data_IF_152054762538
#
_entry.id   IF_152054762538
#
_cell.length_a   1.000
_cell.length_b   1.000
_cell.length_c   1.000
_cell.angle_alpha   90.00
_cell.angle_beta   90.00
_cell.angle_gamma   90.00
#
_symmetry.space_group_name_H-M   'P 1'
#
loop_
_entity.id
_entity.type
_entity.pdbx_description
1 polymer ?
#
# COMPACT_ATOMS: atom_id res chain seq x y z
N UNK A 1 -9.94 8.83 16.14
CA UNK A 1 -9.14 7.76 16.42
C UNK A 1 -7.61 8.31 15.71
N UNK A 2 -6.64 8.64 16.63
CA UNK A 2 -5.50 9.05 16.07
C UNK A 2 -4.84 8.05 15.17
N UNK A 3 -4.29 6.75 15.68
CA UNK A 3 -4.19 5.41 14.97
C UNK A 3 -4.88 5.14 13.55
N UNK A 4 -5.85 5.69 13.27
CA UNK A 4 -6.48 5.91 11.80
C UNK A 4 -5.89 6.93 11.06
N UNK A 5 -5.78 8.15 11.63
CA UNK A 5 -5.36 8.76 10.89
C UNK A 5 -3.92 8.66 10.65
N UNK A 6 -2.61 8.24 11.44
CA UNK A 6 -1.51 7.34 11.22
C UNK A 6 -1.61 6.53 10.10
N UNK A 7 -2.48 5.45 10.27
CA UNK A 7 -2.49 4.85 8.86
C UNK A 7 -2.52 5.22 7.62
N UNK A 8 -3.49 5.66 7.73
CA UNK A 8 -4.13 6.64 6.46
C UNK A 8 -3.08 7.80 5.81
N UNK A 9 -1.96 8.19 6.98
CA UNK A 9 -1.05 9.14 6.67
C UNK A 9 0.09 8.10 5.93
N UNK A 10 0.09 6.95 6.95
CA UNK A 10 1.18 5.86 6.02
C UNK A 10 1.24 5.29 4.48
N UNK A 11 -0.29 5.38 4.52
CA UNK A 11 -0.78 4.36 3.20
C UNK A 11 -0.66 5.61 2.43
N UNK A 12 -0.92 6.97 2.47
CA UNK A 12 -0.64 8.11 1.50
C UNK A 12 0.66 8.32 1.16
N UNK A 13 1.54 8.09 1.90
CA UNK A 13 2.96 8.12 1.55
C UNK A 13 3.68 7.05 0.82
N UNK A 14 3.33 5.87 1.40
CA UNK A 14 3.79 4.89 -0.03
C UNK A 14 2.96 4.75 -1.30
N UNK A 15 1.97 5.47 -1.30
CA UNK A 15 0.98 5.17 -2.22
C UNK A 15 1.65 6.68 -2.96
N UNK A 16 1.88 7.72 -2.57
CA UNK A 16 2.76 8.71 -3.37
C UNK A 16 4.01 9.09 -3.56
N UNK A 17 4.73 8.15 -3.33
CA UNK A 17 6.15 7.57 -3.59
C UNK A 17 6.34 6.71 -4.68
N UNK A 18 5.13 5.28 -4.94
CA UNK A 18 5.08 4.51 -5.75
C UNK A 18 4.29 5.70 -7.43
N UNK A 19 3.73 6.45 -7.19
CA UNK A 19 2.79 7.23 -8.08
C UNK A 19 4.22 8.38 -9.03
N UNK A 20 4.79 8.50 -7.75
CA UNK A 20 5.85 9.31 -8.38
C UNK A 20 6.92 8.80 -9.32
N UNK A 21 7.38 7.90 -8.84
CA UNK A 21 7.84 6.61 -9.63
C UNK A 21 7.75 5.69 -10.35
N UNK A 22 6.01 5.87 -10.63
CA UNK A 22 5.68 5.27 -12.04
C UNK A 22 5.44 5.88 -13.68
N UNK A 23 6.19 5.22 -14.61
CA UNK A 23 6.19 5.69 -15.55
C UNK A 23 5.78 4.62 -16.61
N UNK A 24 4.39 5.33 -17.27
CA UNK A 24 3.89 4.86 -18.73
C UNK A 24 5.12 4.91 -19.88
N UNK A 25 5.59 4.22 -20.19
CA UNK A 25 6.38 4.31 -21.58
C UNK A 25 5.23 4.17 -23.05
N UNK A 26 5.69 5.31 -23.76
CA UNK A 26 4.52 5.20 -25.15
C UNK A 26 4.65 3.66 -26.17
N UNK A 27 3.40 3.52 -26.42
CA UNK A 27 3.18 2.21 -26.61
C UNK A 27 3.52 1.26 -25.62
N UNK A 28 3.81 1.17 -24.42
CA UNK A 28 3.25 -0.10 -23.68
C UNK A 28 2.14 -0.16 -22.99
N UNK A 29 1.80 -1.25 -22.74
CA UNK A 29 0.16 -1.32 -21.95
C UNK A 29 0.50 -1.31 -20.58
N UNK A 30 1.83 -1.52 -19.81
CA UNK A 30 2.12 -1.79 -18.41
C UNK A 30 2.76 -0.43 -18.04
N UNK A 31 2.75 -0.46 -16.78
CA UNK A 31 3.03 0.70 -15.51
C UNK A 31 4.69 0.11 -15.22
N UNK A 32 5.44 0.65 -15.49
CA UNK A 32 6.70 0.26 -14.83
C UNK A 32 7.04 1.07 -13.46
N UNK A 33 7.21 0.10 -12.61
CA UNK A 33 7.65 1.01 -11.36
C UNK A 33 8.98 0.13 -10.31
N UNK A 34 9.86 1.04 -9.99
CA UNK A 34 11.40 0.31 -9.36
C UNK A 34 10.77 -0.38 -8.47
N UNK A 35 11.89 -1.26 -7.79
CA UNK A 35 11.67 -2.15 -6.93
C UNK A 35 11.61 -2.25 -5.88
N UNK A 36 12.13 -0.95 -5.13
CA UNK A 36 11.81 -0.57 -3.60
C UNK A 36 10.47 0.63 -3.74
N UNK A 37 9.57 1.11 -4.41
CA UNK A 37 8.11 1.48 -3.94
C UNK A 37 7.55 0.20 -4.04
N UNK A 38 7.50 -0.38 -5.57
CA UNK A 38 7.09 -1.79 -5.33
C UNK A 38 6.96 -2.86 -4.56
N UNK A 39 8.18 -2.96 -3.62
CA UNK A 39 7.60 -3.71 -2.58
C UNK A 39 7.00 -2.95 -1.50
N UNK A 40 7.37 -1.74 -1.14
CA UNK A 40 6.21 -0.92 -0.60
C UNK A 40 4.67 -0.93 -0.66
N UNK A 41 4.60 -0.84 -1.66
CA UNK A 41 3.13 -1.22 -2.06
C UNK A 41 2.85 -2.42 -1.62
N UNK A 42 3.60 -3.51 -1.94
CA UNK A 42 3.07 -4.89 -1.42
C UNK A 42 3.08 -4.94 0.06
N UNK A 43 3.62 -4.43 0.67
CA UNK A 43 4.09 -4.33 2.64
C UNK A 43 2.51 -3.61 3.00
N UNK A 44 2.20 -2.86 2.36
CA UNK A 44 1.34 -2.22 2.95
C UNK A 44 -0.30 -2.85 2.42
N UNK A 45 -0.09 -3.30 0.99
CA UNK A 45 -1.15 -4.53 1.01
C UNK A 45 -1.58 -5.62 1.78
N UNK A 46 -0.40 -6.14 1.96
CA UNK A 46 -0.06 -6.98 3.25
C UNK A 46 -0.63 -6.67 4.47
N UNK A 47 -0.15 -5.87 5.22
CA UNK A 47 -0.85 -5.35 6.64
C UNK A 47 -2.46 -4.93 6.27
N UNK A 48 -2.49 -3.95 5.19
CA UNK A 48 -4.06 -3.96 5.66
C UNK A 48 -4.93 -5.10 5.24
N UNK A 49 -4.71 -6.16 4.66
CA UNK A 49 -5.18 -7.13 4.80
C UNK A 49 -5.08 -8.02 5.82
N UNK A 50 -4.11 -8.03 6.94
CA UNK A 50 -4.18 -8.74 8.30
C UNK A 50 -4.83 -7.96 8.90
N UNK A 51 -5.00 -6.79 9.06
CA UNK A 51 -5.92 -5.03 9.54
C UNK A 51 -7.51 -5.96 9.46
N UNK A 52 -7.16 -6.27 8.08
CA UNK A 52 -9.11 -6.55 7.87
C UNK A 52 -9.66 -8.22 8.45
N UNK A 53 -8.51 -8.80 8.28
CA UNK A 53 -8.56 -10.39 8.59
C UNK A 53 -9.07 -9.73 10.54
N UNK A 54 -8.43 -9.07 11.05
CA UNK A 54 -8.55 -9.38 12.24
C UNK A 54 -9.74 -8.80 12.72
N UNK A 55 -10.64 -8.01 11.56
CA UNK A 55 -11.82 -7.35 12.29
C UNK A 55 -12.79 -8.56 11.59
N UNK A 56 -12.85 -9.48 10.71
CA UNK A 56 -13.72 -10.41 10.13
C UNK A 56 -13.49 -11.69 11.18
N UNK A 57 -12.27 -12.03 12.00
CA UNK A 57 -11.84 -12.68 12.86
C UNK A 57 -11.53 -12.51 13.62
N UNK A 58 -12.14 -11.40 14.81
CA UNK A 58 -11.83 -11.31 16.33
C UNK A 58 -11.19 -12.39 16.66
N UNK A 59 -10.35 -12.44 17.53
CA UNK A 59 -9.56 -13.22 18.45
C UNK A 59 -10.64 -13.72 19.72
N UNK A 60 -11.04 -14.17 19.69
CA UNK A 60 -11.42 -14.70 20.64
C UNK A 60 -10.95 -14.64 22.26
N UNK A 61 -10.84 -14.19 22.42
CA UNK A 61 -10.17 -13.54 24.22
C UNK A 61 -11.36 -13.05 24.83
#
# INVERSE_FOLDING_TARGET
>A
SAELCELLDYAQAILRETMEGAVMRPGHEKVEIDFAPWQGLLDLQASLAEMLRQIGEPSSD
#
